data_IF_714702873636
#
_entry.id   IF_714702873636
#
_cell.length_a   1.000
_cell.length_b   1.000
_cell.length_c   1.000
_cell.angle_alpha   90.00
_cell.angle_beta   90.00
_cell.angle_gamma   90.00
#
_symmetry.space_group_name_H-M   'P 1'
#
loop_
_entity.id
_entity.type
_entity.pdbx_description
1 polymer ?
#
# COMPACT_ATOMS: atom_id res chain seq x y z
N UNK A 1 14.27 22.74 -7.08
CA UNK A 1 14.14 23.12 -5.31
C UNK A 1 14.10 24.00 -4.96
N UNK A 2 12.35 24.37 -4.70
CA UNK A 2 12.19 25.41 -3.23
C UNK A 2 11.84 24.77 -2.21
N UNK A 3 12.79 24.90 -1.56
CA UNK A 3 12.45 24.81 0.65
C UNK A 3 11.35 25.50 0.73
N UNK A 4 10.40 24.48 0.73
CA UNK A 4 9.32 24.58 1.52
C UNK A 4 9.65 24.97 2.93
N UNK A 5 9.69 26.53 3.21
CA UNK A 5 9.92 27.21 4.77
C UNK A 5 9.29 26.63 5.69
N UNK A 6 9.19 25.65 6.44
CA UNK A 6 7.99 25.25 7.33
C UNK A 6 8.49 26.22 8.36
N UNK A 7 7.63 26.81 9.05
CA UNK A 7 7.85 27.52 10.42
C UNK A 7 7.89 26.50 11.41
N UNK A 8 8.64 26.92 11.98
CA UNK A 8 8.95 26.26 13.55
C UNK A 8 8.05 26.36 14.58
N UNK A 9 6.85 26.41 15.39
CA UNK A 9 6.10 26.45 16.17
C UNK A 9 6.32 25.59 17.10
N UNK A 10 7.05 26.01 18.01
CA UNK A 10 7.55 25.34 19.48
C UNK A 10 8.56 24.22 19.59
N UNK A 11 9.41 23.91 17.88
CA UNK A 11 10.37 22.96 17.89
C UNK A 11 9.59 22.11 17.04
N UNK A 12 8.66 22.56 16.37
CA UNK A 12 7.75 21.15 15.68
C UNK A 12 7.31 21.93 13.95
N UNK A 13 7.97 21.20 12.85
CA UNK A 13 7.76 21.44 11.52
C UNK A 13 5.93 21.30 11.25
N UNK A 14 5.55 22.61 11.09
CA UNK A 14 4.20 22.61 10.10
C UNK A 14 4.54 23.60 8.81
N UNK A 15 4.08 22.97 7.84
CA UNK A 15 3.81 23.28 6.72
C UNK A 15 2.66 23.49 5.93
N UNK A 16 2.32 24.66 5.49
CA UNK A 16 0.64 24.84 5.04
C UNK A 16 1.07 25.32 3.61
N UNK A 17 1.71 25.89 2.97
CA UNK A 17 2.03 26.23 1.81
C UNK A 17 2.11 25.29 0.60
N UNK A 18 1.25 24.11 0.11
CA UNK A 18 1.91 23.41 -0.52
C UNK A 18 0.95 23.85 -2.08
N UNK A 19 1.86 23.00 -2.83
CA UNK A 19 1.98 23.50 -3.92
C UNK A 19 0.31 22.07 -4.96
N UNK A 20 -0.09 22.88 -5.15
CA UNK A 20 -1.87 22.05 -4.92
C UNK A 20 -2.46 22.42 -6.68
N UNK A 21 -3.17 21.50 -7.53
CA UNK A 21 -3.84 21.71 -8.49
C UNK A 21 -4.74 22.84 -8.33
N UNK A 22 -4.84 23.57 -9.94
CA UNK A 22 -5.44 25.11 -9.80
C UNK A 22 -7.23 25.11 -9.45
N UNK A 23 -7.61 23.82 -9.35
CA UNK A 23 -8.66 23.17 -9.13
C UNK A 23 -9.01 22.30 -8.31
N UNK A 24 -8.15 22.28 -6.93
CA UNK A 24 -7.93 22.14 -5.66
C UNK A 24 -8.43 22.84 -5.12
N UNK A 25 -9.48 22.42 -4.14
CA UNK A 25 -10.26 23.53 -3.08
C UNK A 25 -10.32 23.27 -1.36
N UNK A 26 -9.35 22.03 -1.37
CA UNK A 26 -9.28 21.60 -0.36
C UNK A 26 -8.24 22.46 0.61
N UNK A 27 -8.36 22.33 1.92
CA UNK A 27 -6.71 22.73 2.56
C UNK A 27 -5.86 21.87 3.51
N UNK A 28 -4.60 22.03 3.12
CA UNK A 28 -3.69 21.16 3.46
C UNK A 28 -2.82 21.41 4.74
N UNK A 29 -2.17 20.81 5.56
CA UNK A 29 -0.86 21.04 6.95
C UNK A 29 -0.46 19.33 6.42
N UNK A 30 0.63 19.50 6.62
CA UNK A 30 2.04 18.84 7.09
C UNK A 30 2.37 19.69 8.88
N UNK A 31 2.31 18.75 9.27
CA UNK A 31 3.19 18.43 10.79
C UNK A 31 3.89 16.92 11.35
N UNK A 32 4.60 17.65 12.39
CA UNK A 32 5.75 16.60 12.63
C UNK A 32 5.07 16.29 14.28
N UNK A 33 4.68 15.32 14.90
CA UNK A 33 4.05 15.33 16.41
C UNK A 33 5.41 14.98 17.09
N UNK A 34 5.37 15.18 18.19
CA UNK A 34 6.49 14.84 19.52
C UNK A 34 6.81 13.68 19.56
N UNK A 35 6.21 12.78 18.95
CA UNK A 35 6.86 11.39 18.96
C UNK A 35 7.13 11.21 17.18
N UNK A 36 7.27 12.30 16.55
CA UNK A 36 8.24 11.82 15.07
C UNK A 36 6.81 11.49 13.85
N UNK A 37 5.69 11.29 14.67
CA UNK A 37 4.74 10.59 13.27
C UNK A 37 4.18 11.91 12.81
N UNK A 38 4.78 11.87 11.53
CA UNK A 38 4.48 12.52 10.29
C UNK A 38 2.92 12.52 9.86
N UNK A 39 1.97 13.92 10.00
CA UNK A 39 0.82 13.41 9.84
C UNK A 39 0.38 14.76 8.61
N UNK A 40 -0.17 14.58 7.25
CA UNK A 40 -1.13 15.21 6.39
C UNK A 40 -2.41 15.35 6.77
N UNK A 41 -2.86 16.95 6.86
CA UNK A 41 -3.97 16.86 7.52
C UNK A 41 -5.15 17.53 5.96
N UNK A 42 -5.85 17.46 5.60
CA UNK A 42 -6.95 17.63 4.55
C UNK A 42 -8.46 17.95 5.28
N UNK A 43 -8.41 19.67 5.22
CA UNK A 43 -9.79 20.01 4.99
C UNK A 43 -10.45 20.05 3.60
N UNK A 44 -12.02 19.68 4.10
CA UNK A 44 -12.97 19.30 2.46
C UNK A 44 -14.17 19.56 3.29
N UNK A 45 -14.74 21.34 3.72
CA UNK A 45 -15.79 21.39 4.02
C UNK A 45 -17.19 21.08 3.26
N UNK A 46 -17.07 20.31 2.24
CA UNK A 46 -18.01 20.30 1.31
C UNK A 46 -17.91 18.60 1.28
N UNK A 47 -17.35 17.59 2.12
CA UNK A 47 -17.74 16.48 2.02
C UNK A 47 -18.73 15.99 2.64
N UNK A 48 -18.60 14.48 2.29
CA UNK A 48 -19.82 13.71 2.73
C UNK A 48 -19.06 12.88 3.75
N UNK A 49 -17.86 12.39 3.23
CA UNK A 49 -17.19 11.28 3.84
C UNK A 49 -16.09 11.52 4.80
N UNK A 50 -15.85 11.33 5.83
CA UNK A 50 -13.99 11.23 6.14
C UNK A 50 -13.55 9.97 6.29
N UNK A 51 -12.16 10.29 6.16
CA UNK A 51 -11.09 8.94 6.11
C UNK A 51 -9.59 9.24 6.82
N UNK A 52 -8.96 7.89 7.66
CA UNK A 52 -7.56 7.70 7.41
C UNK A 52 -6.80 7.25 6.56
N UNK A 53 -5.92 7.26 6.84
CA UNK A 53 -4.83 6.38 6.32
C UNK A 53 -3.48 6.45 7.46
N UNK A 54 -2.88 5.42 7.45
CA UNK A 54 -1.88 5.09 8.55
C UNK A 54 -0.73 4.40 7.82
N UNK A 55 0.25 4.56 7.14
CA UNK A 55 1.23 3.82 6.42
C UNK A 55 2.57 3.54 7.37
N UNK A 56 2.93 2.03 7.71
CA UNK A 56 4.44 2.00 8.88
C UNK A 56 5.30 1.09 7.79
N UNK A 57 6.29 1.78 8.28
CA UNK A 57 7.49 0.95 7.30
C UNK A 57 7.71 0.16 7.34
N UNK A 58 7.00 -1.12 7.71
CA UNK A 58 7.27 -2.56 8.32
C UNK A 58 6.18 -3.35 7.30
N UNK A 59 6.91 -4.24 6.68
CA UNK A 59 6.46 -5.13 5.76
C UNK A 59 6.72 -6.34 5.85
N UNK A 60 6.90 -7.67 4.36
CA UNK A 60 7.08 -8.83 4.34
C UNK A 60 8.62 -9.12 4.69
N UNK A 61 9.28 -8.10 4.00
CA UNK A 61 11.03 -8.01 4.01
C UNK A 61 10.96 -8.45 5.53
N UNK A 62 10.52 -7.73 6.52
CA UNK A 62 10.60 -7.66 8.26
C UNK A 62 10.30 -9.31 9.18
N UNK A 63 10.05 -9.75 8.34
CA UNK A 63 9.19 -11.14 8.42
C UNK A 63 10.63 -12.03 9.07
N UNK A 64 10.62 -12.30 9.80
CA UNK A 64 11.48 -13.58 10.62
C UNK A 64 11.77 -14.60 9.21
N UNK A 65 12.82 -15.34 9.45
CA UNK A 65 12.87 -16.37 8.05
C UNK A 65 12.42 -17.33 8.39
N UNK A 66 11.92 -17.72 9.78
CA UNK A 66 11.54 -19.17 10.11
C UNK A 66 10.51 -19.08 10.57
N UNK A 67 9.55 -17.54 10.25
CA UNK A 67 8.15 -17.47 10.48
C UNK A 67 7.38 -16.55 9.43
N UNK A 68 7.78 -16.90 8.19
CA UNK A 68 7.20 -15.86 6.81
C UNK A 68 5.89 -15.80 6.85
N UNK A 69 5.48 -14.84 6.81
CA UNK A 69 3.83 -13.98 6.77
C UNK A 69 3.40 -13.44 7.98
N UNK A 70 4.80 -13.76 8.68
CA UNK A 70 4.20 -12.61 10.40
C UNK A 70 3.83 -11.06 10.10
N UNK A 71 4.08 -10.33 9.38
CA UNK A 71 3.82 -9.16 9.03
C UNK A 71 2.48 -8.86 8.88
N UNK A 72 1.75 -10.23 7.62
CA UNK A 72 0.61 -10.12 7.09
C UNK A 72 -0.74 -10.39 8.47
N UNK A 73 0.09 -11.51 9.64
CA UNK A 73 -0.64 -11.86 10.22
C UNK A 73 -0.81 -10.70 11.41
N UNK A 74 0.04 -10.09 11.97
CA UNK A 74 0.03 -8.71 12.34
C UNK A 74 -0.93 -8.08 11.55
N UNK A 75 -1.15 -7.15 10.61
CA UNK A 75 -1.85 -7.05 10.16
C UNK A 75 -3.23 -6.94 10.62
N UNK A 76 -3.73 -8.34 10.38
CA UNK A 76 -4.78 -8.92 10.62
C UNK A 76 -5.32 -8.50 12.06
N UNK A 77 -4.32 -9.14 12.93
CA UNK A 77 -4.84 -9.48 14.19
C UNK A 77 -4.86 -7.80 14.57
N UNK A 78 -4.48 -6.56 14.46
CA UNK A 78 -4.48 -5.54 14.76
C UNK A 78 -6.20 -5.17 14.35
N UNK A 79 -6.48 -5.11 14.08
CA UNK A 79 -8.46 -5.31 13.66
C UNK A 79 -8.95 -5.86 15.42
N UNK A 80 -8.54 -6.75 16.14
CA UNK A 80 -9.08 -7.92 16.59
C UNK A 80 -8.86 -7.28 18.43
N UNK A 81 -9.24 -5.92 18.49
CA UNK A 81 -9.35 -5.59 19.76
C UNK A 81 -8.06 -4.72 20.30
N UNK A 82 -8.32 -3.54 20.96
CA UNK A 82 -7.50 -3.39 21.61
C UNK A 82 -7.40 -2.56 23.23
N UNK A 83 -6.55 -2.27 24.18
CA UNK A 83 -6.81 -2.07 25.82
C UNK A 83 -7.91 -0.91 25.86
N UNK A 84 -7.99 -0.22 25.34
CA UNK A 84 -9.28 1.04 25.19
C UNK A 84 -10.54 0.54 24.86
N UNK A 85 -10.37 -0.71 23.67
CA UNK A 85 -11.59 -1.13 23.09
C UNK A 85 -11.40 -2.46 22.99
N UNK A 86 -11.72 -3.04 24.11
CA UNK A 86 -11.43 -4.68 24.29
C UNK A 86 -11.89 -5.67 23.33
N UNK A 87 -13.29 -5.49 22.89
CA UNK A 87 -14.00 -6.10 22.23
C UNK A 87 -13.77 -6.13 20.73
N UNK A 88 -13.59 -7.27 20.42
CA UNK A 88 -12.85 -7.48 18.70
C UNK A 88 -13.72 -7.01 18.09
N UNK A 89 -14.95 -6.44 17.65
CA UNK A 89 -15.86 -6.12 16.75
C UNK A 89 -16.05 -4.72 17.00
N UNK A 90 -15.35 -3.69 18.05
CA UNK A 90 -15.78 -2.65 18.44
C UNK A 90 -15.51 -1.43 17.40
N UNK A 91 -14.35 -1.90 16.36
CA UNK A 91 -13.96 -1.04 15.66
C UNK A 91 -14.76 -1.38 14.16
N UNK A 92 -14.93 -2.41 13.70
CA UNK A 92 -15.38 -2.05 12.81
C UNK A 92 -17.46 -2.46 12.67
N UNK A 93 -18.12 -2.26 13.92
CA UNK A 93 -19.17 -2.43 14.15
C UNK A 93 -19.61 -0.46 14.45
N UNK A 94 -18.28 0.61 14.97
CA UNK A 94 -18.22 1.50 14.95
C UNK A 94 -18.37 2.72 14.02
N UNK A 95 -17.39 1.71 12.95
CA UNK A 95 -17.66 2.17 10.86
C UNK A 95 -18.69 1.84 10.54
N UNK A 96 -19.83 0.59 10.46
CA UNK A 96 -20.64 0.11 9.94
C UNK A 96 -21.37 0.90 10.42
N UNK A 97 -21.92 1.45 11.86
CA UNK A 97 -22.95 2.66 12.29
C UNK A 97 -22.72 4.18 11.23
N UNK A 98 -21.48 4.68 10.93
CA UNK A 98 -21.47 5.19 10.37
C UNK A 98 -20.89 5.24 8.58
N UNK A 99 -22.03 4.25 8.51
CA UNK A 99 -21.78 3.75 6.64
C UNK A 99 -20.15 3.93 6.22
N UNK A 100 -19.54 3.37 7.25
CA UNK A 100 -18.30 3.42 6.58
C UNK A 100 -17.61 1.77 6.44
N UNK A 101 -16.32 1.75 6.48
CA UNK A 101 -15.70 0.19 6.04
C UNK A 101 -13.89 0.73 6.44
N UNK A 102 -13.53 -0.57 6.72
CA UNK A 102 -11.97 -0.41 6.63
C UNK A 102 -11.15 -1.34 6.08
N UNK A 103 -10.12 -1.32 4.93
CA UNK A 103 -8.93 -2.56 4.87
C UNK A 103 -7.56 -1.82 5.58
N UNK A 104 -6.62 -2.88 5.34
CA UNK A 104 -5.18 -2.72 5.26
C UNK A 104 -5.05 -3.71 4.43
N UNK A 105 -3.03 -3.13 3.88
CA UNK A 105 -2.42 -4.37 3.34
C UNK A 105 -1.09 -4.38 3.69
N UNK A 106 -0.76 -5.19 3.49
CA UNK A 106 1.03 -5.92 3.99
C UNK A 106 1.89 -5.84 2.38
N UNK A 107 2.40 -4.69 2.30
CA UNK A 107 3.27 -4.61 0.87
C UNK A 107 4.76 -5.46 1.39
N UNK A 108 5.73 -5.32 0.63
CA UNK A 108 7.09 -6.03 0.76
C UNK A 108 8.03 -4.93 2.01
N UNK A 109 7.47 -3.61 1.93
CA UNK A 109 8.40 -3.08 3.09
C UNK A 109 7.58 -1.88 3.70
N UNK A 110 5.93 -1.87 3.46
CA UNK A 110 5.37 -1.18 4.04
C UNK A 110 3.81 -2.24 4.48
N UNK A 111 3.47 -1.74 5.59
CA UNK A 111 1.75 -1.99 6.01
C UNK A 111 0.75 -0.80 6.24
N UNK A 112 -0.10 -0.70 5.01
CA UNK A 112 -0.95 0.16 4.76
C UNK A 112 -2.55 0.04 5.75
N UNK A 113 -2.70 1.01 6.43
CA UNK A 113 -4.25 0.72 7.15
C UNK A 113 -5.09 1.84 6.97
N UNK A 114 -6.69 1.85 6.58
CA UNK A 114 -7.62 2.85 6.60
C UNK A 114 -8.52 2.33 6.81
N UNK A 115 -9.57 3.49 6.82
CA UNK A 115 -10.63 3.81 7.14
C UNK A 115 -11.66 4.94 6.27
N UNK A 116 -12.56 4.88 5.69
CA UNK A 116 -13.68 5.56 5.64
C UNK A 116 -15.05 5.55 6.57
N UNK A 117 -15.69 6.88 6.60
CA UNK A 117 -16.93 6.73 7.40
C UNK A 117 -17.65 7.70 6.68
N UNK A 118 -19.27 8.21 6.85
CA UNK A 118 -19.96 9.15 6.36
C UNK A 118 -20.32 9.84 7.59
N UNK A 119 -20.72 11.10 7.00
CA UNK A 119 -21.31 12.17 8.14
C UNK A 119 -22.52 11.67 7.60
N UNK A 120 -23.56 12.40 8.73
CA UNK A 120 -24.70 12.39 9.01
C UNK A 120 -25.55 13.33 7.81
N UNK A 121 -26.33 12.73 7.09
CA UNK A 121 -27.00 13.51 6.64
C UNK A 121 -27.88 14.79 7.02
N UNK A 122 -27.51 16.12 6.87
CA UNK A 122 -28.03 16.95 7.28
C UNK A 122 -29.49 17.48 6.64
N UNK A 123 -29.89 16.07 5.98
CA UNK A 123 -31.37 16.62 5.56
C UNK A 123 -32.52 17.14 6.85
N UNK A 124 -32.99 18.09 6.76
CA UNK A 124 -33.72 18.46 8.05
C UNK A 124 -35.15 18.01 7.99
N UNK A 125 -35.02 17.10 9.13
CA UNK A 125 -36.29 16.19 9.38
C UNK A 125 -37.56 17.46 9.23
N UNK A 126 -38.57 17.41 8.19
CA UNK A 126 -39.88 18.36 8.08
C UNK A 126 -40.38 18.85 9.21
N UNK A 127 -40.01 19.66 10.12
CA UNK A 127 -41.15 20.09 11.16
C UNK A 127 -40.03 21.28 12.15
N UNK A 128 -39.73 21.99 11.62
CA UNK A 128 -39.06 23.49 12.29
C UNK A 128 -39.00 24.44 10.50
N UNK A 129 -40.04 25.14 10.99
CA UNK A 129 -39.94 26.13 9.83
C UNK A 129 -38.71 27.41 10.25
N UNK A 130 -38.23 27.68 8.95
CA UNK A 130 -36.97 28.11 8.59
C UNK A 130 -36.97 29.96 9.10
N UNK A 131 -36.60 30.29 10.35
CA UNK A 131 -36.01 31.69 10.35
C UNK A 131 -35.21 31.90 9.47
N UNK A 132 -34.31 32.67 8.66
CA UNK A 132 -33.53 33.18 8.42
C UNK A 132 -32.45 34.15 8.56
N UNK A 133 -31.81 33.23 9.63
CA UNK A 133 -30.87 33.98 9.59
C UNK A 133 -30.08 32.63 11.10
N UNK A 134 -29.36 32.24 10.01
CA UNK A 134 -28.39 31.11 10.57
C UNK A 134 -27.19 31.21 10.00
N UNK A 135 -26.20 31.96 10.94
CA UNK A 135 -24.87 32.14 10.09
C UNK A 135 -24.28 30.51 10.47
N UNK A 136 -23.80 30.54 9.80
CA UNK A 136 -23.10 28.62 9.31
C UNK A 136 -22.02 28.31 10.54
N UNK A 137 -23.07 28.08 11.73
CA UNK A 137 -22.16 27.30 12.58
C UNK A 137 -21.53 26.31 12.34
N UNK A 138 -20.16 26.06 12.81
CA UNK A 138 -19.68 24.69 12.91
C UNK A 138 -19.94 23.74 13.52
N UNK A 139 -21.08 23.26 12.93
CA UNK A 139 -21.53 21.70 13.23
C UNK A 139 -20.74 20.46 13.49
N UNK A 140 -19.79 20.53 13.78
CA UNK A 140 -18.29 19.68 13.66
C UNK A 140 -17.21 19.45 14.04
N UNK A 141 -17.51 20.15 15.50
CA UNK A 141 -15.95 20.83 15.84
C UNK A 141 -15.43 20.29 17.29
N UNK A 142 -17.24 19.44 17.76
CA UNK A 142 -17.37 18.69 19.30
C UNK A 142 -17.06 17.38 18.60
N UNK A 143 -16.12 16.70 19.59
CA UNK A 143 -15.22 15.46 19.39
C UNK A 143 -17.14 14.52 19.83
N UNK A 144 -17.82 14.74 20.52
CA UNK A 144 -19.05 13.93 20.68
C UNK A 144 -20.25 13.69 20.07
N UNK A 145 -19.80 15.22 18.60
CA UNK A 145 -20.66 14.98 17.23
C UNK A 145 -19.92 14.74 15.93
N UNK A 146 -18.60 14.48 16.05
CA UNK A 146 -18.28 14.18 14.97
C UNK A 146 -17.72 12.00 14.85
N UNK A 147 -18.39 11.61 13.62
CA UNK A 147 -17.85 10.24 13.79
C UNK A 147 -16.25 10.12 13.45
N UNK A 148 -15.58 10.93 12.68
CA UNK A 148 -14.56 11.09 12.38
C UNK A 148 -13.56 11.19 13.70
N UNK A 149 -13.78 11.46 14.75
CA UNK A 149 -12.94 11.52 16.14
C UNK A 149 -13.21 10.27 16.59
N UNK A 150 -14.40 9.11 16.20
CA UNK A 150 -14.47 8.69 17.38
C UNK A 150 -14.18 7.13 16.16
N UNK A 151 -13.53 7.14 15.08
CA UNK A 151 -13.01 6.49 14.06
C UNK A 151 -11.58 6.81 14.54
N UNK A 152 -11.29 7.77 14.60
CA UNK A 152 -9.53 8.03 14.84
C UNK A 152 -8.68 7.54 16.03
N UNK A 153 -9.88 7.74 17.00
CA UNK A 153 -9.70 6.86 18.60
C UNK A 153 -9.36 5.90 18.27
N UNK A 154 -10.67 5.13 17.82
CA UNK A 154 -10.09 3.48 17.84
C UNK A 154 -8.85 2.97 16.32
N UNK A 155 -9.05 4.06 15.44
CA UNK A 155 -8.01 3.34 14.49
C UNK A 155 -6.51 3.42 15.54
N UNK A 156 -6.17 4.54 16.25
CA UNK A 156 -4.90 5.27 16.66
C UNK A 156 -4.58 3.82 17.70
N UNK A 157 -5.55 3.29 18.60
CA UNK A 157 -5.26 2.32 19.45
C UNK A 157 -4.74 0.78 19.13
N UNK A 158 -4.53 0.81 17.52
CA UNK A 158 -4.11 -0.48 16.81
C UNK A 158 -2.51 0.07 16.65
N UNK A 159 -2.10 1.05 17.42
CA UNK A 159 -0.38 1.45 17.35
C UNK A 159 -0.02 2.05 18.57
N UNK A 160 -0.84 1.64 19.57
CA UNK A 160 -0.75 2.02 20.58
C UNK A 160 -0.82 1.26 21.91
N UNK A 161 -2.02 0.17 21.53
CA UNK A 161 -1.95 -0.68 22.71
C UNK A 161 -3.03 -2.13 21.91
N UNK A 162 -2.39 -3.01 21.28
CA UNK A 162 -3.04 -4.13 20.59
C UNK A 162 -3.25 -5.04 21.24
N UNK A 163 -4.02 -5.88 21.77
CA UNK A 163 -3.99 -6.68 22.82
C UNK A 163 -3.68 -8.33 22.07
N UNK A 164 -3.53 -8.81 20.94
CA UNK A 164 -3.23 -10.20 20.21
C UNK A 164 -3.90 -11.09 21.00
N UNK A 165 -5.21 -10.90 21.06
CA UNK A 165 -6.09 -12.38 22.29
C UNK A 165 -6.15 -13.61 21.67
N UNK A 166 -5.67 -14.30 22.64
CA UNK A 166 -4.98 -15.75 22.12
C UNK A 166 -6.18 -16.29 20.97
N UNK A 167 -7.27 -16.58 22.10
CA UNK A 167 -8.68 -17.07 21.04
C UNK A 167 -9.06 -16.55 19.47
N UNK A 168 -8.38 -15.05 19.26
CA UNK A 168 -8.75 -14.64 17.95
C UNK A 168 -7.92 -14.48 16.73
N UNK A 169 -5.63 -15.29 17.66
CA UNK A 169 -4.94 -15.75 16.96
C UNK A 169 -5.07 -16.87 16.40
N UNK A 170 -5.93 -17.91 16.20
CA UNK A 170 -5.93 -19.28 15.84
C UNK A 170 -6.75 -19.04 14.47
N UNK A 171 -7.83 -18.41 15.05
CA UNK A 171 -9.46 -18.03 13.76
C UNK A 171 -8.57 -17.05 12.27
N UNK A 172 -7.67 -15.70 12.67
CA UNK A 172 -7.03 -14.91 12.10
C UNK A 172 -6.19 -15.79 11.22
N UNK A 173 -5.31 -16.53 12.08
CA UNK A 173 -3.96 -17.47 10.99
C UNK A 173 -4.83 -18.50 9.72
N UNK A 174 -5.91 -18.96 10.36
CA UNK A 174 -6.72 -19.70 9.88
C UNK A 174 -7.64 -19.06 8.46
N UNK A 175 -7.83 -17.52 8.88
CA UNK A 175 -8.32 -16.61 7.70
C UNK A 175 -7.11 -16.40 6.85
N UNK A 176 -5.67 -16.35 7.17
CA UNK A 176 -4.64 -15.91 6.12
C UNK A 176 -4.34 -17.33 5.24
N UNK A 177 -4.65 -18.05 5.80
CA UNK A 177 -4.10 -19.86 4.81
C UNK A 177 -5.54 -19.46 4.75
N UNK A 178 -6.83 -19.29 4.73
CA UNK A 178 -7.64 -19.43 3.58
C UNK A 178 -7.17 -18.68 2.42
N UNK A 179 -7.21 -17.29 2.36
CA UNK A 179 -6.54 -15.95 1.16
C UNK A 179 -4.94 -16.61 0.76
N UNK A 180 -4.22 -17.38 1.82
CA UNK A 180 -3.15 -18.16 0.73
C UNK A 180 -3.70 -19.48 0.23
N UNK A 181 -4.60 -20.04 0.13
CA UNK A 181 -5.46 -21.13 -0.89
C UNK A 181 -5.89 -20.46 -1.74
N UNK A 182 -6.79 -19.68 -1.45
CA UNK A 182 -7.21 -18.80 -2.58
C UNK A 182 -6.32 -18.74 -3.50
N UNK A 183 -5.33 -18.05 -3.16
CA UNK A 183 -3.81 -17.69 -3.60
C UNK A 183 -3.31 -18.33 -5.24
N UNK A 184 -3.53 -19.81 -4.75
CA UNK A 184 -2.79 -20.62 -4.99
C UNK A 184 -3.22 -21.21 -6.50
N UNK A 185 -4.78 -20.86 -6.32
CA UNK A 185 -5.40 -21.08 -7.82
C UNK A 185 -5.67 -19.75 -8.82
N UNK A 186 -5.33 -18.73 -8.34
CA UNK A 186 -4.93 -17.90 -9.29
C UNK A 186 -3.51 -17.34 -9.92
N UNK A 187 -3.52 -17.42 -11.27
CA UNK A 187 -2.53 -17.51 -11.69
C UNK A 187 -1.06 -16.08 -12.01
N UNK A 188 -2.02 -15.18 -11.11
CA UNK A 188 -1.38 -13.51 -11.17
C UNK A 188 -0.25 -13.47 -9.53
N UNK A 189 -0.86 -14.43 -8.74
CA UNK A 189 -0.13 -14.73 -7.27
C UNK A 189 0.69 -15.61 -7.41
N UNK A 190 0.36 -16.97 -8.26
CA UNK A 190 1.15 -17.61 -8.41
C UNK A 190 2.74 -17.59 -9.73
N UNK A 191 2.53 -16.25 -10.54
CA UNK A 191 3.20 -15.81 -11.33
C UNK A 191 4.41 -14.79 -10.23
N UNK A 192 3.22 -14.25 -9.50
CA UNK A 192 3.75 -13.14 -8.86
C UNK A 192 4.92 -14.29 -7.43
N UNK A 193 4.61 -15.44 -6.94
CA UNK A 193 5.35 -16.14 -5.78
C UNK A 193 6.51 -16.43 -6.79
N UNK A 194 6.07 -16.92 -8.17
CA UNK A 194 7.28 -17.67 -9.10
C UNK A 194 8.52 -16.65 -8.81
N UNK A 195 8.56 -15.52 -9.74
CA UNK A 195 9.14 -14.21 -9.86
C UNK A 195 9.47 -14.50 -8.33
N UNK A 196 9.42 -14.15 -7.05
CA UNK A 196 9.65 -14.05 -5.85
C UNK A 196 10.75 -15.03 -6.03
N UNK A 197 10.59 -16.42 -6.33
CA UNK A 197 11.63 -17.56 -6.05
C UNK A 197 12.65 -17.15 -6.99
N UNK A 198 12.36 -16.94 -8.08
CA UNK A 198 13.59 -16.75 -9.26
C UNK A 198 14.61 -15.54 -9.00
N UNK A 199 13.89 -15.17 -7.47
CA UNK A 199 15.07 -13.69 -7.37
C UNK A 199 16.31 -13.88 -6.63
N UNK A 200 17.12 -12.77 -6.55
CA UNK A 200 17.85 -13.56 -5.35
C UNK A 200 17.98 -13.79 -3.93
N UNK A 201 18.43 -15.20 -3.72
CA UNK A 201 18.19 -16.09 -2.56
C UNK A 201 18.70 -15.17 -1.37
N UNK A 202 19.32 -14.36 -1.60
CA UNK A 202 19.95 -13.32 -0.41
C UNK A 202 18.80 -12.64 -0.09
N UNK A 203 18.38 -12.08 -1.05
CA UNK A 203 17.57 -10.74 -1.09
C UNK A 203 15.58 -11.42 -0.21
N UNK A 204 14.96 -10.36 0.86
CA UNK A 204 14.14 -10.70 1.39
C UNK A 204 12.99 -10.71 0.60
N UNK A 205 13.46 -10.08 -0.73
CA UNK A 205 11.97 -10.73 -1.31
C UNK A 205 11.80 -11.70 -2.06
N UNK A 206 12.72 -12.63 -2.45
CA UNK A 206 12.59 -14.00 -2.25
C UNK A 206 11.80 -14.71 -1.56
N UNK A 207 11.48 -14.66 -0.59
CA UNK A 207 10.97 -15.74 0.30
C UNK A 207 9.30 -15.40 0.67
N UNK A 208 8.46 -16.43 0.81
CA UNK A 208 7.08 -16.24 1.17
C UNK A 208 6.67 -15.02 1.98
N UNK A 209 5.80 -14.98 1.42
CA UNK A 209 5.14 -13.39 2.38
C UNK A 209 3.73 -13.23 2.62
N UNK A 210 2.78 -14.20 2.38
CA UNK A 210 1.57 -14.07 2.87
C UNK A 210 1.37 -14.92 3.34
N UNK A 211 2.56 -16.05 4.10
CA UNK A 211 2.01 -16.82 5.35
C UNK A 211 0.92 -17.85 5.31
N UNK A 212 0.67 -18.79 5.98
CA UNK A 212 -0.34 -20.64 5.68
C UNK A 212 -0.66 -20.44 7.26
N UNK A 213 -1.09 -21.43 7.29
CA UNK A 213 -1.52 -22.03 9.05
C UNK A 213 -0.03 -22.98 9.12
N UNK A 214 0.32 -23.30 8.63
CA UNK A 214 1.67 -24.47 8.15
C UNK A 214 2.99 -23.37 8.85
N UNK A 215 3.18 -22.23 8.08
CA UNK A 215 4.21 -21.00 8.37
C UNK A 215 4.14 -20.12 9.66
N UNK A 216 2.93 -20.03 9.86
CA UNK A 216 2.06 -19.16 11.24
C UNK A 216 2.17 -20.35 12.84
N UNK A 217 2.02 -21.27 12.12
CA UNK A 217 1.44 -22.14 13.45
C UNK A 217 1.80 -23.61 13.66
N UNK A 218 1.95 -24.29 12.73
CA UNK A 218 2.43 -25.76 13.14
C UNK A 218 3.98 -25.84 12.93
N UNK A 219 5.09 -24.80 12.18
CA UNK A 219 6.41 -25.15 12.31
C UNK A 219 6.75 -24.42 13.31
N UNK A 220 6.59 -23.19 13.75
CA UNK A 220 6.96 -22.46 15.08
C UNK A 220 6.34 -23.36 16.43
N UNK A 221 5.45 -23.59 16.07
CA UNK A 221 4.71 -24.76 17.70
C UNK A 221 5.94 -26.02 17.87
N UNK A 222 5.93 -26.73 16.45
CA UNK A 222 6.95 -27.88 16.85
C UNK A 222 8.08 -27.01 16.97
N UNK A 223 8.41 -25.98 17.07
CA UNK A 223 9.75 -25.84 17.57
C UNK A 223 10.02 -25.22 19.07
N UNK A 224 8.39 -25.34 19.61
CA UNK A 224 8.64 -25.14 20.89
C UNK A 224 7.95 -23.27 20.75
N UNK A 225 7.78 -22.41 19.76
CA UNK A 225 7.56 -20.99 19.97
C UNK A 225 5.71 -20.84 20.47
N UNK A 226 5.87 -19.84 21.59
CA UNK A 226 4.59 -19.25 21.57
C UNK A 226 4.37 -18.66 20.67
N UNK A 227 3.71 -18.70 19.99
CA UNK A 227 2.89 -17.71 18.60
C UNK A 227 2.35 -16.16 18.92
N UNK A 228 1.45 -16.34 20.41
CA UNK A 228 1.32 -14.94 20.81
C UNK A 228 2.48 -13.61 20.51
N UNK A 229 3.20 -14.91 21.45
CA UNK A 229 4.56 -13.85 22.04
C UNK A 229 5.22 -12.92 20.91
N UNK A 230 5.61 -14.35 19.82
CA UNK A 230 6.18 -13.64 18.47
C UNK A 230 5.15 -12.01 18.00
N UNK A 231 3.71 -12.40 17.93
CA UNK A 231 3.50 -11.27 17.09
C UNK A 231 3.49 -9.98 17.87
N UNK A 232 3.26 -9.95 19.32
CA UNK A 232 3.53 -9.15 20.20
C UNK A 232 5.19 -8.38 19.73
N UNK A 233 5.93 -9.60 20.26
CA UNK A 233 7.96 -9.01 19.52
C UNK A 233 7.66 -8.56 18.50
N UNK A 234 7.55 -8.85 17.43
CA UNK A 234 6.70 -8.07 15.96
C UNK A 234 6.78 -6.51 16.06
N UNK A 235 5.09 -6.70 16.42
CA UNK A 235 4.70 -5.36 17.03
C UNK A 235 5.70 -4.70 17.69
N UNK A 236 6.07 -5.16 18.89
CA UNK A 236 6.78 -4.39 19.84
C UNK A 236 8.04 -3.85 19.16
N UNK A 237 9.05 -4.73 18.05
CA UNK A 237 10.00 -4.41 17.75
C UNK A 237 9.99 -3.80 16.15
N UNK A 238 8.49 -3.64 15.63
CA UNK A 238 9.15 -2.74 14.32
C UNK A 238 8.36 -1.58 14.20
N UNK A 239 7.09 -1.34 15.14
CA UNK A 239 6.18 -0.57 14.98
C UNK A 239 6.53 1.06 15.78
N UNK A 240 7.04 1.21 15.15
CA UNK A 240 7.24 3.13 16.04
C UNK A 240 6.93 4.03 14.99
N UNK A 241 6.46 5.35 16.20
CA UNK A 241 5.74 6.36 14.91
C UNK A 241 6.94 7.31 14.32
N UNK A 242 8.10 6.89 14.61
CA UNK A 242 8.75 7.85 13.27
C UNK A 242 9.42 7.11 12.04
N UNK A 243 8.32 5.61 12.00
CA UNK A 243 8.54 5.16 10.81
C UNK A 243 6.70 5.32 10.69
N UNK A 244 6.31 5.78 10.70
CA UNK A 244 4.96 6.00 10.38
C UNK A 244 4.52 7.48 9.73
N UNK A 245 3.71 7.28 8.53
CA UNK A 245 2.81 8.48 8.28
C UNK A 245 1.08 8.48 8.18
N UNK A 246 0.73 9.51 8.73
CA UNK A 246 -0.83 9.65 8.82
C UNK A 246 -1.65 10.42 7.88
N UNK A 247 -2.21 10.42 6.98
CA UNK A 247 -3.40 11.20 6.46
C UNK A 247 -4.93 11.13 7.07
N UNK A 248 -5.24 12.56 7.16
CA UNK A 248 -6.95 13.11 7.53
C UNK A 248 -7.30 13.74 6.81
N UNK A 249 -8.58 13.23 6.46
CA UNK A 249 -9.49 13.57 5.99
C UNK A 249 -10.74 14.16 6.14
N UNK A 250 -11.90 15.28 6.35
CA UNK A 250 -12.69 15.41 6.64
C UNK A 250 -13.27 17.14 6.90
N UNK A 251 -14.53 17.13 7.44
CA UNK A 251 -14.82 18.67 6.81
C UNK A 251 -14.38 19.55 7.75
N UNK A 252 -14.04 18.85 9.02
CA UNK A 252 -13.40 19.87 10.38
C UNK A 252 -12.39 20.90 9.65
N UNK A 253 -12.17 21.61 11.00
CA UNK A 253 -10.71 22.82 10.44
C UNK A 253 -9.59 21.90 10.62
N UNK A 254 -8.50 22.65 10.01
CA UNK A 254 -7.17 21.80 10.29
C UNK A 254 -6.88 21.84 11.83
N UNK A 255 -7.22 23.17 12.83
CA UNK A 255 -7.11 23.29 13.74
C UNK A 255 -7.58 22.28 14.41
N UNK A 256 -8.74 22.06 14.44
CA UNK A 256 -9.61 20.56 14.98
C UNK A 256 -8.76 19.49 14.79
N UNK A 257 -8.48 19.08 13.55
CA UNK A 257 -7.98 17.77 13.05
C UNK A 257 -6.30 18.02 13.77
N UNK A 258 -5.63 18.55 13.84
CA UNK A 258 -4.42 18.80 14.17
C UNK A 258 -4.31 18.32 15.80
N UNK A 259 -5.13 19.49 16.42
CA UNK A 259 -5.73 18.70 17.77
C UNK A 259 -6.10 17.27 17.84
N UNK A 260 -6.96 16.66 17.49
CA UNK A 260 -7.24 15.39 18.04
C UNK A 260 -6.42 14.27 17.44
N UNK A 261 -5.73 15.08 16.12
CA UNK A 261 -4.66 13.98 16.43
C UNK A 261 -3.78 13.50 17.11
N UNK A 262 -3.09 15.01 17.26
CA UNK A 262 -2.04 15.46 18.72
C UNK A 262 -2.63 14.38 19.69
N UNK A 263 -3.92 14.41 20.46
CA UNK A 263 -4.49 13.68 21.08
C UNK A 263 -4.30 12.49 21.23
N UNK A 264 -4.65 12.03 20.19
CA UNK A 264 -4.45 10.38 20.60
C UNK A 264 -3.16 9.66 19.49
N UNK A 265 -2.79 10.55 18.87
CA UNK A 265 -1.34 9.86 18.00
C UNK A 265 -0.17 10.19 18.92
N UNK A 266 -0.36 11.12 19.32
CA UNK A 266 1.08 11.78 19.89
C UNK A 266 1.67 10.65 21.04
N UNK A 267 0.49 9.48 21.41
CA UNK A 267 0.80 8.48 22.23
C UNK A 267 1.03 7.09 21.69
N UNK A 268 1.24 6.89 20.53
CA UNK A 268 1.84 5.86 19.62
C UNK A 268 3.58 5.40 20.25
N UNK A 269 3.90 5.00 20.76
CA UNK A 269 5.19 4.59 20.99
C UNK A 269 6.68 5.38 20.09
N UNK A 270 7.48 6.23 20.10
CA UNK A 270 8.96 6.36 19.26
C UNK A 270 10.12 5.67 19.87
N UNK A 271 10.73 4.71 19.16
CA UNK A 271 11.23 3.51 19.18
C UNK A 271 12.79 4.57 18.74
N UNK A 272 12.74 5.27 17.65
CA UNK A 272 14.01 5.92 17.43
C UNK A 272 14.22 5.31 16.80
N UNK A 273 13.63 4.18 15.66
CA UNK A 273 13.97 3.23 14.63
C UNK A 273 14.77 4.17 13.37
N UNK A 274 15.78 3.33 12.64
CA UNK A 274 15.99 3.53 11.50
C UNK A 274 14.88 3.07 9.99
N UNK A 275 14.48 4.07 9.51
CA UNK A 275 14.31 3.62 8.15
C UNK A 275 14.49 2.28 7.65
N UNK A 276 13.46 1.33 7.19
CA UNK A 276 14.17 0.34 6.74
C UNK A 276 14.31 0.59 5.71
N UNK A 277 15.64 -0.06 4.58
CA UNK A 277 16.10 0.03 3.76
C UNK A 277 17.18 -1.34 3.09
N UNK A 278 17.13 -1.45 1.71
CA UNK A 278 17.26 -2.98 1.81
C UNK A 278 18.15 -2.50 -0.09
N UNK A 279 19.42 -2.59 0.15
CA UNK A 279 20.52 -1.59 -0.83
C UNK A 279 20.70 -2.74 -1.58
N UNK A 280 20.77 -4.24 -1.40
CA UNK A 280 20.77 -5.38 -1.96
C UNK A 280 19.74 -5.04 -3.65
N UNK A 281 20.41 -5.68 -4.43
CA UNK A 281 19.36 -5.92 -6.00
C UNK A 281 18.61 -7.19 -5.94
N UNK A 282 17.37 -6.69 -6.20
CA UNK A 282 16.39 -8.22 -6.16
C UNK A 282 17.06 -9.23 -7.34
N UNK A 283 17.44 -8.71 -8.04
CA UNK A 283 18.12 -9.33 -9.05
C UNK A 283 19.49 -8.85 -9.93
N UNK A 284 20.56 -10.15 -9.30
CA UNK A 284 21.82 -10.02 -9.87
C UNK A 284 22.31 -10.30 -11.33
N UNK A 285 23.44 -10.58 -11.76
CA UNK A 285 23.95 -11.18 -12.92
C UNK A 285 23.53 -12.57 -13.21
N UNK A 286 23.12 -13.33 -11.38
CA UNK A 286 22.77 -14.78 -11.81
C UNK A 286 21.60 -14.80 -11.81
N UNK A 287 20.46 -14.04 -11.67
CA UNK A 287 19.28 -14.64 -11.76
C UNK A 287 18.75 -14.04 -13.37
N UNK A 288 19.48 -12.73 -13.80
CA UNK A 288 19.25 -12.48 -15.18
C UNK A 288 19.14 -13.02 -16.39
N UNK A 289 19.21 -13.32 -17.55
CA UNK A 289 18.71 -13.62 -18.94
C UNK A 289 18.40 -15.45 -18.31
N UNK A 290 17.12 -15.51 -17.39
CA UNK A 290 16.56 -16.91 -17.34
C UNK A 290 15.37 -17.20 -17.96
N UNK A 291 14.99 -18.10 -18.71
CA UNK A 291 13.74 -18.00 -19.53
C UNK A 291 12.75 -19.28 -18.66
N UNK A 292 11.78 -19.35 -18.36
CA UNK A 292 10.82 -19.81 -17.37
C UNK A 292 9.92 -20.21 -18.07
N UNK A 293 9.26 -21.71 -18.23
CA UNK A 293 7.89 -21.74 -18.46
C UNK A 293 7.06 -22.27 -17.47
N UNK A 294 5.68 -21.53 -17.31
CA UNK A 294 5.04 -21.62 -16.52
C UNK A 294 3.71 -22.22 -17.21
N UNK A 295 2.85 -23.57 -16.10
CA UNK A 295 1.62 -23.40 -16.64
C UNK A 295 0.39 -23.14 -16.01
N UNK A 296 -0.42 -22.44 -16.88
CA UNK A 296 -1.58 -21.50 -15.95
C UNK A 296 -2.47 -22.62 -15.41
N UNK A 297 -3.54 -22.38 -14.47
CA UNK A 297 -4.76 -22.91 -14.24
C UNK A 297 -5.53 -22.35 -14.91
N UNK A 298 -5.57 -20.95 -15.48
CA UNK A 298 -6.72 -21.08 -16.47
C UNK A 298 -6.20 -21.12 -18.22
N UNK A 299 -7.02 -20.86 -18.76
CA UNK A 299 -6.42 -21.08 -20.18
C UNK A 299 -6.13 -19.89 -20.64
N UNK A 300 -4.35 -19.43 -20.48
CA UNK A 300 -3.75 -17.82 -20.53
C UNK A 300 -2.65 -18.26 -21.31
N UNK A 301 -2.48 -17.56 -22.30
CA UNK A 301 -0.97 -17.56 -22.74
C UNK A 301 -0.34 -16.02 -23.21
N UNK A 302 0.69 -16.03 -22.60
CA UNK A 302 1.29 -14.97 -22.41
C UNK A 302 2.83 -15.16 -22.55
N UNK A 303 3.32 -13.76 -23.26
CA UNK A 303 5.22 -14.02 -23.24
C UNK A 303 4.97 -12.70 -22.19
N UNK A 304 6.14 -12.76 -21.34
CA UNK A 304 6.06 -11.96 -19.89
C UNK A 304 7.95 -12.07 -20.18
N UNK A 305 8.36 -10.50 -20.93
CA UNK A 305 10.12 -10.14 -20.85
C UNK A 305 10.21 -8.86 -19.53
N UNK A 306 10.98 -9.29 -18.48
CA UNK A 306 10.84 -8.38 -17.18
C UNK A 306 12.70 -8.23 -17.39
N UNK A 307 12.75 -7.05 -17.32
CA UNK A 307 14.16 -5.96 -17.60
C UNK A 307 14.67 -5.82 -15.89
N UNK A 308 15.48 -5.82 -15.16
CA UNK A 308 15.86 -5.29 -14.00
C UNK A 308 16.18 -3.74 -14.24
N UNK A 309 15.54 -3.02 -13.31
CA UNK A 309 15.05 -1.41 -13.15
C UNK A 309 15.45 -1.01 -12.25
N UNK A 310 15.58 0.81 -11.97
CA UNK A 310 15.89 0.94 -11.01
C UNK A 310 14.66 2.02 -10.37
N UNK A 311 14.31 2.11 -9.46
CA UNK A 311 13.13 2.35 -8.96
C UNK A 311 13.22 4.38 -9.33
N UNK A 312 12.00 4.77 -9.43
CA UNK A 312 11.83 6.01 -10.12
C UNK A 312 11.79 6.67 -9.00
N UNK A 313 11.51 6.44 -7.39
CA UNK A 313 11.29 7.36 -6.14
C UNK A 313 11.96 8.93 -6.59
N UNK A 314 12.86 8.70 -6.68
CA UNK A 314 13.63 9.77 -7.01
C UNK A 314 13.56 10.91 -8.45
N UNK A 315 12.69 10.14 -8.96
CA UNK A 315 12.61 10.79 -10.35
C UNK A 315 10.89 11.11 -10.81
N UNK A 316 10.15 11.76 -9.45
CA UNK A 316 8.73 11.52 -9.32
C UNK A 316 8.28 12.46 -10.40
N UNK A 317 9.03 13.34 -10.58
CA UNK A 317 8.89 14.59 -11.56
C UNK A 317 8.76 14.18 -12.86
N UNK A 318 10.02 13.37 -13.48
CA UNK A 318 9.93 13.10 -14.68
C UNK A 318 9.31 11.73 -15.26
N UNK A 319 9.58 11.23 -14.37
CA UNK A 319 8.98 9.39 -14.50
C UNK A 319 9.50 9.16 -15.71
N UNK A 320 10.82 8.82 -15.54
CA UNK A 320 11.47 8.05 -16.62
C UNK A 320 10.81 6.86 -17.81
N UNK A 321 9.97 5.96 -17.19
CA UNK A 321 9.49 4.78 -16.88
C UNK A 321 7.88 4.74 -18.22
N UNK A 322 7.38 6.06 -17.70
CA UNK A 322 6.21 6.44 -18.62
C UNK A 322 6.66 6.61 -20.22
N UNK A 323 7.67 7.30 -20.70
CA UNK A 323 7.85 7.77 -21.50
C UNK A 323 8.48 6.44 -22.41
N UNK A 324 9.00 5.45 -21.59
CA UNK A 324 9.26 3.89 -22.18
C UNK A 324 8.33 3.24 -22.44
N UNK A 325 7.12 2.97 -21.33
CA UNK A 325 5.94 2.46 -21.44
C UNK A 325 4.83 2.84 -22.60
N UNK A 326 4.88 4.26 -22.83
CA UNK A 326 4.28 4.96 -24.10
C UNK A 326 4.50 4.34 -25.20
N UNK A 327 6.40 4.53 -25.86
CA UNK A 327 6.49 3.65 -26.80
C UNK A 327 6.52 2.12 -27.00
N UNK A 328 6.76 1.32 -26.45
CA UNK A 328 6.83 0.21 -26.06
C UNK A 328 5.28 -0.51 -26.16
N UNK A 329 4.51 -0.03 -25.22
CA UNK A 329 2.91 -0.24 -25.25
C UNK A 329 2.01 0.16 -26.43
N UNK A 330 2.66 1.38 -26.90
CA UNK A 330 1.91 1.96 -28.34
C UNK A 330 1.02 0.80 -29.18
N UNK A 331 -0.20 0.99 -29.69
CA UNK A 331 -0.62 0.49 -29.89
C UNK A 331 -1.49 0.63 -31.91
N UNK A 332 -0.87 1.63 -32.30
CA UNK A 332 -1.30 2.44 -33.59
C UNK A 332 -0.10 2.05 -34.33
N UNK A 333 -0.31 2.85 -35.84
CA UNK A 333 0.61 1.89 -37.00
C UNK A 333 2.42 2.15 -36.34
N UNK A 334 2.98 1.44 -36.79
CA UNK A 334 4.79 1.28 -37.01
C UNK A 334 4.78 0.72 -35.24
N UNK A 335 4.34 0.72 -34.26
CA UNK A 335 3.84 -0.21 -33.02
C UNK A 335 4.59 -1.68 -33.09
N UNK A 336 4.99 -2.41 -31.88
CA UNK A 336 5.08 -3.70 -31.43
C UNK A 336 3.99 -4.19 -32.24
N UNK A 337 2.63 -4.09 -31.71
CA UNK A 337 1.34 -4.56 -31.08
C UNK A 337 0.74 -4.68 -33.10
N UNK A 338 1.36 -3.80 -33.25
CA UNK A 338 0.27 -3.31 -35.52
C UNK A 338 1.01 -4.72 -35.30
N UNK A 339 2.49 -5.20 -35.30
CA UNK A 339 3.03 -5.56 -36.24
C UNK A 339 2.64 -7.25 -35.77
N UNK A 340 3.04 -7.30 -34.60
CA UNK A 340 2.78 -9.08 -34.05
C UNK A 340 1.19 -9.43 -34.07
N UNK A 341 0.13 -8.11 -34.19
CA UNK A 341 -1.57 -8.64 -34.56
C UNK A 341 -1.75 -8.58 -35.96
N UNK A 342 -0.81 -7.68 -36.79
CA UNK A 342 -0.80 -8.33 -38.05
C UNK A 342 -0.41 -9.56 -38.56
N UNK A 343 0.46 -10.16 -37.87
CA UNK A 343 1.05 -11.60 -38.10
C UNK A 343 -0.26 -12.64 -36.94
N UNK A 344 -1.66 -11.86 -36.65
CA UNK A 344 -1.86 -13.32 -35.88
C UNK A 344 -1.22 -13.35 -34.91
N UNK A 345 -0.19 -13.24 -34.15
CA UNK A 345 0.57 -13.71 -32.91
C UNK A 345 0.11 -13.11 -31.41
N UNK A 346 -0.33 -11.89 -31.40
CA UNK A 346 -0.98 -11.25 -30.48
C UNK A 346 -2.36 -10.84 -30.48
N UNK A 347 -2.97 -10.83 -29.16
CA UNK A 347 -4.20 -9.78 -29.20
C UNK A 347 -3.72 -8.60 -28.66
N UNK A 348 -2.90 -8.69 -27.44
CA UNK A 348 -2.43 -7.26 -26.15
C UNK A 348 -1.31 -7.12 -26.59
N UNK A 349 -0.76 -6.33 -25.98
CA UNK A 349 0.46 -5.67 -25.52
C UNK A 349 0.23 -4.94 -24.55
N UNK A 350 1.34 -5.00 -23.15
CA UNK A 350 1.13 -3.80 -22.60
C UNK A 350 2.86 -3.77 -22.41
N UNK A 351 2.95 -2.22 -21.52
CA UNK A 351 4.64 -2.73 -20.96
C UNK A 351 4.30 -1.06 -19.88
N UNK A 352 5.63 -1.52 -19.11
CA UNK A 352 5.49 -0.84 -17.86
C UNK A 352 6.76 -1.05 -16.72
N UNK A 353 6.66 0.31 -15.94
CA UNK A 353 7.88 0.06 -14.90
C UNK A 353 7.08 0.03 -13.49
N UNK A 354 7.58 -0.77 -12.61
CA UNK A 354 7.10 -1.03 -11.25
C UNK A 354 7.97 -0.96 -10.34
N UNK A 355 7.99 -0.51 -8.86
CA UNK A 355 8.69 -0.60 -7.70
C UNK A 355 8.28 -1.92 -7.12
N UNK A 356 9.62 -2.43 -7.05
CA UNK A 356 9.54 -3.76 -5.81
C UNK A 356 9.47 -3.70 -4.63
N UNK A 357 10.89 -2.78 -4.18
CA UNK A 357 11.06 -1.99 -2.97
C UNK A 357 12.15 -0.70 -3.62
N UNK A 358 12.19 -0.18 -2.28
CA UNK A 358 13.21 1.01 -2.82
C UNK A 358 14.31 0.41 -3.09
N UNK A 359 15.30 1.15 -4.02
CA UNK A 359 16.45 0.98 -4.62
C UNK A 359 16.25 -0.01 -5.86
N UNK A 360 14.71 -0.76 -6.37
CA UNK A 360 15.14 -2.31 -6.84
C UNK A 360 13.47 -2.23 -8.09
N UNK A 361 13.44 -2.21 -9.19
CA UNK A 361 12.21 -2.21 -10.07
C UNK A 361 12.13 -3.75 -10.92
N UNK A 362 11.02 -3.57 -11.62
CA UNK A 362 11.30 -3.99 -13.08
C UNK A 362 10.11 -3.56 -13.65
N UNK A 363 11.14 -3.27 -15.53
CA UNK A 363 10.63 -3.03 -16.39
C UNK A 363 9.59 -4.20 -17.07
N UNK A 364 8.41 -4.43 -16.93
CA UNK A 364 8.01 -5.34 -17.92
C UNK A 364 7.23 -5.10 -19.20
N UNK A 365 7.09 -5.91 -20.12
CA UNK A 365 6.81 -6.22 -21.49
C UNK A 365 6.06 -7.18 -21.81
N UNK A 366 4.46 -7.17 -21.03
CA UNK A 366 3.51 -8.10 -21.50
C UNK A 366 2.54 -8.56 -22.66
N UNK A 367 2.87 -9.61 -23.30
CA UNK A 367 2.34 -9.87 -24.17
C UNK A 367 1.40 -10.95 -24.52
N UNK A 368 -0.04 -11.09 -24.68
CA UNK A 368 -1.22 -11.80 -24.60
C UNK A 368 -0.99 -12.27 -26.21
N UNK A 369 -0.64 -13.45 -26.01
CA UNK A 369 -0.38 -14.35 -27.13
C UNK A 369 -1.46 -15.00 -27.85
N UNK A 370 -1.47 -15.79 -29.14
CA UNK A 370 -2.76 -16.25 -29.64
C UNK A 370 -1.99 -17.87 -29.83
N UNK A 371 -2.60 -18.65 -29.92
CA UNK A 371 -1.87 -20.55 -30.46
C UNK A 371 -0.97 -20.07 -30.70
N UNK A 372 -1.13 -19.39 -32.77
CA UNK A 372 0.29 -19.42 -33.20
C UNK A 372 0.99 -18.61 -32.76
N UNK A 373 1.08 -17.47 -31.72
CA UNK A 373 1.86 -16.51 -31.08
C UNK A 373 2.80 -17.24 -30.26
N UNK A 374 2.04 -18.01 -29.62
CA UNK A 374 2.95 -19.15 -28.53
C UNK A 374 3.77 -20.01 -29.13
N UNK A 375 3.73 -20.52 -30.72
CA UNK A 375 4.25 -20.89 -31.42
C UNK A 375 5.76 -20.47 -31.71
N UNK A 376 5.10 -19.05 -32.18
CA UNK A 376 6.31 -18.19 -32.25
C UNK A 376 6.82 -17.19 -31.40
N UNK A 377 6.73 -17.12 -30.21
CA UNK A 377 7.01 -16.67 -29.16
C UNK A 377 8.51 -15.97 -29.30
N UNK A 378 9.46 -17.10 -29.77
CA UNK A 378 11.12 -16.61 -29.66
C UNK A 378 10.79 -15.39 -30.82
N UNK A 379 10.71 -15.31 -31.52
CA UNK A 379 10.20 -14.13 -33.13
C UNK A 379 9.47 -13.05 -32.12
N UNK A 380 8.70 -13.52 -31.45
CA UNK A 380 8.00 -11.74 -30.88
C UNK A 380 9.17 -11.38 -30.27
N UNK A 381 9.53 -12.10 -29.43
CA UNK A 381 10.52 -11.60 -27.76
C UNK A 381 11.71 -10.63 -29.03
N UNK A 382 12.07 -11.36 -30.25
CA UNK A 382 13.14 -10.83 -31.44
C UNK A 382 12.45 -9.04 -31.65
N UNK A 383 11.32 -9.49 -31.92
CA UNK A 383 10.81 -7.95 -32.43
C UNK A 383 10.86 -6.97 -31.50
N UNK A 384 10.75 -7.41 -29.89
CA UNK A 384 10.63 -6.34 -29.19
C UNK A 384 11.94 -5.68 -28.79
N UNK A 385 12.90 -6.82 -28.77
CA UNK A 385 14.42 -6.40 -28.85
C UNK A 385 14.72 -5.79 -30.00
N UNK A 386 14.17 -5.82 -31.13
CA UNK A 386 14.75 -5.26 -31.91
C UNK A 386 13.98 -3.61 -32.41
N UNK A 387 13.03 -3.46 -31.62
CA UNK A 387 12.26 -2.11 -31.76
C UNK A 387 12.98 -1.36 -30.41
N UNK A 388 13.56 -2.47 -29.05
CA UNK A 388 14.47 -1.69 -28.07
C UNK A 388 15.75 -1.59 -28.85
N UNK A 389 16.43 -1.84 -29.66
CA UNK A 389 17.77 -1.12 -30.79
C UNK A 389 16.98 0.00 -31.25
N UNK A 390 15.94 0.03 -32.10
CA UNK A 390 15.48 1.25 -33.09
C UNK A 390 15.47 2.25 -31.72
N UNK A 391 14.89 2.34 -30.54
CA UNK A 391 14.41 3.19 -30.04
C UNK A 391 15.78 4.05 -29.30
N UNK A 392 17.07 3.16 -28.94
CA UNK A 392 18.60 3.41 -28.67
C UNK A 392 19.26 4.12 -29.71
N UNK A 393 18.68 3.69 -30.59
CA UNK A 393 19.84 4.57 -31.88
C UNK A 393 18.75 5.53 -32.04
N UNK A 394 17.67 6.26 -31.41
CA UNK A 394 17.12 7.26 -31.75
C UNK A 394 17.33 8.29 -30.39
N UNK A 395 17.13 9.67 -30.31
CA UNK A 395 17.42 10.64 -29.43
C UNK A 395 16.03 10.53 -28.54
N UNK A 396 16.00 11.34 -27.55
CA UNK A 396 14.43 11.09 -26.95
C UNK A 396 14.04 12.52 -27.84
N UNK A 397 12.52 12.16 -27.93
CA UNK A 397 12.02 13.08 -28.33
C UNK A 397 10.95 13.96 -27.64
N UNK A 398 11.02 15.36 -27.78
CA UNK A 398 10.38 16.51 -26.66
C UNK A 398 8.76 16.62 -26.85
#
# INVERSE_FOLDING_TARGET
MTEALGREVGGRQRIEDLERPQLDDRSYRIITLPNQLEVLLIHEAGTDKASAALDVNVGSFSDAPDMPGIAHAVEHLLFMGTEKYPEENAYNQYLTRHGGYSNAFTASTSTNYYFELSYPSSTPTSSQAASPDVSQTNLAESKDESPLWGGLDRFGQFFISPLFLEDTVDRELKAVDSENKKNLQNDTWRMHQLNKALANPEHPYNHFSTGSYKTLHDEPIARGVKIRDEFIKFHSTHYSANRMKLVVLGRESLDTLEAWVEEIFAKVPNKDLGQNRWDMPVYTENELLTQTFARPVLESRSLELQFAYRDEERFYESHPSRYLSHLLGHEGPGSILALIKAKGWANGLGAGGSTLCPGSGLFTVNIKLTEEGLKNYKEVAKLVFQYIGLMRDQPPQE
#
